data_IF_906849648208
#
_entry.id   IF_906849648208
#
_cell.length_a   1.000
_cell.length_b   1.000
_cell.length_c   1.000
_cell.angle_alpha   90.00
_cell.angle_beta   90.00
_cell.angle_gamma   90.00
#
_symmetry.space_group_name_H-M   'P 1'
#
loop_
_entity.id
_entity.type
_entity.pdbx_description
1 polymer ?
#
# COMPACT_ATOMS: atom_id res chain seq x y z
N UNK A 1 23.77 -19.14 4.25
CA UNK A 1 24.81 -18.81 5.64
C UNK A 1 24.76 -19.87 6.74
N UNK A 2 25.31 -20.76 7.02
CA UNK A 2 25.27 -21.16 8.57
C UNK A 2 25.20 -20.90 9.98
N UNK A 3 24.71 -20.70 10.51
CA UNK A 3 24.70 -19.39 12.10
C UNK A 3 25.47 -18.58 12.09
N UNK A 4 24.46 -17.50 10.42
CA UNK A 4 25.08 -16.39 10.59
C UNK A 4 26.32 -16.45 9.68
N UNK A 5 26.64 -17.01 9.53
CA UNK A 5 28.21 -17.37 8.81
C UNK A 5 28.19 -17.58 7.29
N UNK A 6 28.91 -16.68 6.39
CA UNK A 6 28.95 -16.92 4.87
C UNK A 6 29.62 -17.73 4.87
N UNK A 7 28.94 -19.13 3.67
CA UNK A 7 29.52 -20.15 3.57
C UNK A 7 29.86 -20.13 2.18
N UNK A 8 29.45 -19.52 1.05
CA UNK A 8 30.07 -19.01 0.01
C UNK A 8 29.82 -17.31 -0.16
N UNK A 9 30.78 -16.87 -1.06
CA UNK A 9 30.76 -15.51 -1.39
C UNK A 9 30.56 -15.82 -2.76
N UNK A 10 29.15 -15.07 -2.99
CA UNK A 10 28.81 -14.67 -3.96
C UNK A 10 29.25 -13.10 -4.54
N UNK A 11 29.16 -12.89 -5.68
CA UNK A 11 29.24 -11.64 -6.20
C UNK A 11 27.45 -10.84 -5.73
N UNK A 12 27.60 -10.02 -5.52
CA UNK A 12 26.40 -8.81 -5.88
C UNK A 12 25.39 -9.10 -6.59
N UNK A 13 24.25 -9.28 -6.28
CA UNK A 13 22.95 -9.53 -7.85
C UNK A 13 23.50 -8.24 -8.83
N UNK A 14 23.65 -8.39 -9.80
CA UNK A 14 23.06 -7.47 -10.91
C UNK A 14 21.47 -6.77 -10.62
N UNK A 15 22.05 -5.42 -10.62
CA UNK A 15 20.94 -3.67 -10.04
C UNK A 15 19.39 -4.62 -11.24
N UNK A 16 19.82 -4.44 -12.81
CA UNK A 16 18.86 -5.16 -13.01
C UNK A 16 17.86 -6.19 -13.00
N UNK A 17 18.53 -7.53 -12.07
CA UNK A 17 17.60 -8.32 -11.90
C UNK A 17 17.27 -8.16 -10.66
N UNK A 18 17.64 -7.05 -9.30
CA UNK A 18 16.85 -6.76 -7.84
C UNK A 18 15.48 -5.95 -8.73
N UNK A 19 16.00 -5.16 -9.60
CA UNK A 19 14.65 -4.35 -10.27
C UNK A 19 13.75 -5.36 -10.95
N UNK A 20 14.13 -5.86 -11.61
CA UNK A 20 13.12 -7.25 -11.76
C UNK A 20 12.46 -7.75 -11.40
N UNK A 21 12.77 -7.85 -10.40
CA UNK A 21 12.64 -8.38 -9.09
C UNK A 21 11.45 -7.54 -8.59
N UNK A 22 11.70 -6.41 -8.04
CA UNK A 22 10.50 -5.54 -7.44
C UNK A 22 9.44 -4.99 -8.78
N UNK A 23 9.75 -5.20 -9.57
CA UNK A 23 8.51 -5.06 -10.65
C UNK A 23 8.18 -6.23 -11.49
N UNK A 24 8.13 -7.29 -10.35
CA UNK A 24 7.60 -8.74 -11.18
C UNK A 24 6.31 -8.78 -11.25
N UNK A 25 5.19 -8.31 -11.09
CA UNK A 25 3.72 -7.85 -10.97
C UNK A 25 3.49 -9.08 -12.16
N UNK A 26 4.46 -8.89 -12.89
CA UNK A 26 3.88 -10.06 -14.44
C UNK A 26 4.05 -11.82 -13.66
N UNK A 27 5.01 -11.92 -12.49
CA UNK A 27 5.06 -13.23 -12.33
C UNK A 27 3.72 -13.22 -11.23
N UNK A 28 2.73 -12.32 -11.17
CA UNK A 28 1.15 -12.92 -10.69
C UNK A 28 0.80 -14.36 -10.81
N UNK A 29 -0.12 -14.92 -9.71
CA UNK A 29 -1.06 -15.80 -10.30
C UNK A 29 -1.90 -15.63 -11.76
N UNK A 30 -2.13 -17.37 -11.93
CA UNK A 30 -2.94 -16.93 -13.27
C UNK A 30 -4.51 -16.02 -12.41
N UNK A 31 -4.61 -16.32 -11.13
CA UNK A 31 -5.79 -15.94 -10.36
C UNK A 31 -5.99 -14.21 -10.44
N UNK A 32 -4.92 -13.77 -9.95
CA UNK A 32 -4.73 -12.06 -9.96
C UNK A 32 -4.54 -11.61 -11.32
N UNK A 33 -4.22 -12.48 -12.31
CA UNK A 33 -4.14 -11.58 -13.78
C UNK A 33 -5.30 -12.17 -14.33
N UNK A 34 -6.12 -12.87 -13.93
CA UNK A 34 -7.78 -13.13 -14.09
C UNK A 34 -8.20 -11.95 -13.45
N UNK A 35 -7.98 -11.97 -12.11
CA UNK A 35 -9.26 -10.59 -11.63
C UNK A 35 -8.36 -9.38 -11.96
N UNK A 36 -7.61 -8.68 -12.32
CA UNK A 36 -6.99 -7.73 -13.11
C UNK A 36 -7.97 -7.87 -14.62
N UNK A 37 -7.99 -8.68 -15.22
CA UNK A 37 -8.99 -8.42 -16.14
C UNK A 37 -10.65 -8.74 -16.36
N UNK A 38 -10.60 -9.03 -15.21
CA UNK A 38 -12.62 -9.02 -14.66
C UNK A 38 -12.90 -7.77 -14.09
N UNK A 39 -11.50 -7.28 -13.50
CA UNK A 39 -12.11 -5.80 -12.83
C UNK A 39 -12.52 -4.66 -14.23
N UNK A 40 -11.61 -4.87 -15.09
CA UNK A 40 -11.46 -4.24 -16.07
C UNK A 40 -12.63 -4.47 -17.24
N UNK A 41 -13.28 -5.89 -17.23
CA UNK A 41 -14.50 -5.75 -17.99
C UNK A 41 -16.01 -5.60 -18.06
N UNK A 42 -16.68 -4.86 -18.72
CA UNK A 42 -18.09 -5.15 -18.25
C UNK A 42 -18.97 -6.73 -17.88
N UNK A 43 -20.30 -6.06 -17.14
CA UNK A 43 -20.62 -7.13 -16.45
C UNK A 43 -21.31 -8.31 -16.94
N UNK A 44 -21.64 -8.53 -18.80
CA UNK A 44 -21.72 -9.34 -18.87
C UNK A 44 -21.01 -10.48 -19.06
N UNK A 45 -19.61 -10.09 -19.68
CA UNK A 45 -18.27 -10.74 -19.99
C UNK A 45 -17.43 -11.39 -18.31
N UNK A 46 -18.12 -10.49 -17.52
CA UNK A 46 -17.68 -11.03 -15.86
C UNK A 46 -18.31 -12.30 -15.22
N UNK A 47 -19.60 -11.95 -15.66
CA UNK A 47 -20.99 -13.63 -15.52
C UNK A 47 -20.31 -14.66 -16.31
N UNK A 48 -19.59 -14.41 -17.41
CA UNK A 48 -19.42 -15.82 -18.30
C UNK A 48 -17.98 -16.30 -17.97
N UNK A 49 -17.41 -15.33 -16.98
CA UNK A 49 -15.50 -15.94 -16.26
C UNK A 49 -16.06 -15.91 -15.03
N UNK A 50 -16.87 -16.03 -14.54
CA UNK A 50 -17.19 -16.58 -12.88
C UNK A 50 -16.90 -18.08 -13.09
N UNK A 51 -17.50 -19.05 -14.10
CA UNK A 51 -16.84 -20.31 -13.74
C UNK A 51 -15.76 -20.99 -14.07
N UNK A 52 -14.86 -19.80 -14.46
CA UNK A 52 -13.52 -19.70 -14.83
C UNK A 52 -12.71 -19.74 -13.16
N UNK A 53 -13.34 -18.73 -12.77
CA UNK A 53 -12.43 -18.35 -11.53
C UNK A 53 -12.75 -19.49 -10.69
N UNK A 54 -14.19 -19.51 -10.30
CA UNK A 54 -14.38 -20.66 -9.35
C UNK A 54 -13.32 -22.03 -9.56
N UNK A 55 -13.28 -22.78 -11.22
CA UNK A 55 -12.27 -23.54 -11.13
C UNK A 55 -11.29 -23.49 -10.57
N UNK A 56 -10.34 -22.27 -10.96
CA UNK A 56 -9.22 -21.60 -10.70
C UNK A 56 -9.11 -21.45 -8.60
N UNK A 57 -10.25 -20.93 -8.17
CA UNK A 57 -9.91 -20.78 -7.08
C UNK A 57 -10.06 -22.43 -5.79
N UNK A 58 -10.62 -23.04 -6.55
CA UNK A 58 -10.79 -24.53 -5.98
C UNK A 58 -9.54 -25.85 -6.10
N UNK A 59 -8.49 -24.64 -7.42
CA UNK A 59 -7.66 -25.59 -7.81
C UNK A 59 -6.25 -25.49 -6.61
N UNK A 60 -5.77 -26.82 -6.34
CA UNK A 60 -4.93 -26.45 -5.29
C UNK A 60 -3.06 -26.25 -5.45
N UNK A 61 -3.13 -25.78 -6.57
CA UNK A 61 -2.15 -24.99 -6.86
C UNK A 61 -1.87 -23.64 -7.27
N UNK A 62 -1.15 -22.79 -7.11
CA UNK A 62 -0.99 -21.55 -7.61
C UNK A 62 0.13 -22.10 -8.57
N UNK A 63 -0.55 -21.46 -9.66
CA UNK A 63 -0.03 -21.97 -10.99
C UNK A 63 1.09 -20.14 -11.50
N UNK A 64 2.05 -19.65 -11.29
CA UNK A 64 2.80 -18.58 -11.87
C UNK A 64 3.47 -19.27 -13.28
N UNK A 65 2.75 -18.44 -14.45
CA UNK A 65 3.12 -18.35 -15.48
C UNK A 65 4.78 -18.13 -16.39
N UNK A 66 4.81 -16.97 -15.15
CA UNK A 66 6.61 -16.65 -15.10
C UNK A 66 6.96 -17.00 -13.44
N UNK A 67 7.90 -17.82 -13.27
CA UNK A 67 8.72 -18.40 -11.88
C UNK A 67 9.34 -16.76 -10.99
N UNK A 68 8.98 -16.95 -9.88
CA UNK A 68 9.34 -15.68 -8.82
C UNK A 68 11.00 -15.43 -9.35
N UNK A 69 11.64 -14.55 -8.78
CA UNK A 69 12.61 -14.29 -8.32
C UNK A 69 13.67 -14.75 -7.45
N UNK A 70 14.30 -16.03 -7.68
CA UNK A 70 14.71 -16.97 -6.55
C UNK A 70 16.10 -16.49 -6.50
N UNK A 71 16.70 -16.19 -4.94
CA UNK A 71 17.62 -16.37 -4.20
C UNK A 71 17.91 -16.92 -3.14
N UNK A 72 19.34 -17.00 -2.89
CA UNK A 72 19.88 -17.89 -1.76
C UNK A 72 20.07 -17.37 -0.52
N UNK A 73 18.73 -18.86 0.19
CA UNK A 73 18.35 -17.98 1.48
C UNK A 73 19.46 -17.45 2.42
N UNK A 74 19.75 -16.21 2.89
CA UNK A 74 20.94 -16.32 3.78
C UNK A 74 20.50 -16.80 4.91
N UNK A 75 18.99 -17.27 5.53
CA UNK A 75 18.56 -17.49 6.53
C UNK A 75 18.29 -18.88 7.06
N UNK A 76 18.85 -19.61 5.45
CA UNK A 76 19.19 -21.15 5.31
C UNK A 76 19.99 -21.68 6.94
N UNK A 77 18.86 -22.93 7.65
CA UNK A 77 19.41 -24.05 8.75
C UNK A 77 19.68 -22.94 9.81
N UNK A 78 19.06 -21.30 9.87
CA UNK A 78 18.41 -20.65 11.16
C UNK A 78 17.70 -21.33 12.27
N UNK A 79 18.25 -22.07 13.43
CA UNK A 79 17.71 -22.32 14.63
C UNK A 79 17.33 -20.90 15.21
N UNK A 80 15.46 -21.46 15.39
CA UNK A 80 14.82 -20.40 16.11
C UNK A 80 13.50 -21.08 16.65
N UNK A 81 13.66 -21.08 17.70
CA UNK A 81 11.70 -20.89 18.27
C UNK A 81 10.70 -20.83 17.56
N UNK A 82 10.98 -19.64 16.83
CA UNK A 82 9.82 -19.22 16.37
C UNK A 82 9.12 -20.03 14.70
N UNK A 83 8.35 -20.34 14.72
CA UNK A 83 7.69 -21.28 13.39
C UNK A 83 8.10 -20.28 11.99
N UNK A 84 7.68 -19.16 11.76
CA UNK A 84 7.98 -18.37 10.78
C UNK A 84 9.40 -18.43 11.12
N UNK A 85 10.48 -17.96 11.52
CA UNK A 85 12.09 -18.45 11.04
C UNK A 85 12.41 -19.97 10.97
N UNK A 86 11.82 -20.86 11.47
CA UNK A 86 12.30 -22.14 11.20
C UNK A 86 11.85 -22.84 10.16
N UNK A 87 10.09 -22.44 9.77
CA UNK A 87 9.74 -22.45 7.63
C UNK A 87 10.95 -21.61 7.07
N UNK A 88 11.31 -20.22 7.52
CA UNK A 88 11.94 -19.55 6.90
C UNK A 88 13.32 -20.18 6.74
N UNK A 89 14.09 -20.69 7.85
CA UNK A 89 15.70 -21.29 7.94
C UNK A 89 15.34 -22.87 7.03
N UNK A 90 13.76 -23.55 6.79
CA UNK A 90 14.25 -24.44 6.25
C UNK A 90 14.73 -25.05 4.41
N UNK A 91 14.46 -23.45 4.06
CA UNK A 91 14.17 -23.10 2.49
C UNK A 91 15.87 -22.94 2.07
N UNK A 92 16.20 -23.56 1.19
CA UNK A 92 17.37 -23.14 0.89
C UNK A 92 17.40 -21.85 -0.27
N UNK A 93 16.30 -21.43 -0.46
CA UNK A 93 16.24 -20.11 -1.68
C UNK A 93 15.14 -19.37 -1.03
N UNK A 94 15.26 -18.13 -1.22
CA UNK A 94 13.90 -17.42 -1.44
C UNK A 94 13.61 -17.42 -2.61
N UNK A 95 11.81 -17.40 -2.85
CA UNK A 95 11.01 -16.99 -4.18
C UNK A 95 10.50 -15.02 -3.69
N UNK A 96 11.37 -14.26 -4.56
CA UNK A 96 10.50 -13.14 -4.01
C UNK A 96 9.48 -12.52 -5.29
N UNK A 97 8.76 -12.33 -5.28
CA UNK A 97 8.24 -10.97 -5.85
C UNK A 97 7.61 -9.32 -5.96
N UNK A 98 7.29 -9.12 -6.53
CA UNK A 98 6.39 -7.68 -6.52
C UNK A 98 5.60 -7.20 -5.35
N UNK A 99 5.94 -6.25 -4.40
CA UNK A 99 5.20 -5.88 -3.58
C UNK A 99 3.98 -5.76 -3.54
N UNK A 100 3.44 -5.20 -4.80
CA UNK A 100 2.20 -4.62 -5.66
C UNK A 100 1.14 -6.00 -5.38
N UNK A 101 1.48 -6.91 -5.62
CA UNK A 101 0.75 -8.30 -5.52
C UNK A 101 0.15 -8.12 -3.92
N UNK A 102 1.05 -7.60 -3.09
CA UNK A 102 0.22 -7.72 -1.37
C UNK A 102 -0.37 -6.26 -1.25
N UNK A 103 0.39 -5.09 -1.37
CA UNK A 103 -0.03 -3.88 -1.65
C UNK A 103 1.26 -2.89 -2.10
N UNK A 104 -0.10 -1.86 -3.06
CA UNK A 104 1.03 -1.70 -4.08
C UNK A 104 1.31 0.21 -2.92
N UNK A 105 0.76 0.20 -2.02
CA UNK A 105 1.70 1.10 -0.98
C UNK A 105 3.12 0.92 -0.05
N UNK A 106 3.87 1.22 -0.02
CA UNK A 106 5.20 0.24 0.92
C UNK A 106 5.11 0.98 2.31
N UNK A 107 4.04 0.68 3.26
CA UNK A 107 3.64 0.92 3.94
C UNK A 107 4.84 0.52 5.02
N UNK A 108 4.95 -1.02 5.37
CA UNK A 108 5.33 -2.15 5.98
C UNK A 108 6.80 -1.90 6.17
N UNK A 109 7.52 -1.50 5.23
CA UNK A 109 9.03 -0.68 5.57
C UNK A 109 9.10 0.63 6.53
N UNK A 110 8.02 1.88 6.22
CA UNK A 110 8.11 2.54 7.01
C UNK A 110 7.96 2.97 8.36
N UNK A 111 7.16 1.58 8.91
CA UNK A 111 6.01 1.24 9.87
C UNK A 111 7.25 0.20 10.86
N UNK A 112 7.97 -0.01 10.66
CA UNK A 112 9.00 -0.38 11.89
C UNK A 112 9.58 0.35 12.66
N UNK A 113 9.53 0.56 13.82
CA UNK A 113 9.57 0.62 15.20
C UNK A 113 11.26 2.16 15.11
N UNK A 114 11.95 0.97 14.77
CA UNK A 114 13.37 1.56 14.76
C UNK A 114 13.42 2.86 14.00
N UNK A 115 12.67 3.23 12.49
CA UNK A 115 12.71 4.18 11.77
C UNK A 115 12.08 5.28 12.46
N UNK A 116 11.18 5.59 13.62
CA UNK A 116 10.80 6.47 14.10
C UNK A 116 10.17 7.19 13.22
N UNK A 117 9.30 6.86 12.32
CA UNK A 117 8.87 7.59 11.31
C UNK A 117 7.83 8.63 12.07
N UNK A 118 7.45 10.08 11.64
CA UNK A 118 6.15 10.85 11.97
C UNK A 118 5.57 11.07 11.02
N UNK A 119 6.02 11.26 9.53
CA UNK A 119 5.50 11.93 8.83
C UNK A 119 5.92 11.09 7.41
N UNK A 120 4.53 9.79 6.86
CA UNK A 120 4.67 9.72 5.49
C UNK A 120 4.19 10.75 4.62
N UNK A 121 4.62 10.90 3.81
CA UNK A 121 4.28 11.21 2.43
C UNK A 121 3.66 10.51 1.09
N UNK A 122 2.08 9.75 1.46
CA UNK A 122 2.37 8.98 -0.05
C UNK A 122 1.95 9.70 -1.31
N UNK A 123 2.13 8.86 -1.79
CA UNK A 123 2.18 9.66 -4.03
C UNK A 123 1.79 7.83 -4.46
N UNK A 124 0.25 8.06 -4.67
CA UNK A 124 -0.52 6.75 -5.20
C UNK A 124 -1.28 7.15 -6.57
N UNK A 125 -0.22 6.10 -7.42
CA UNK A 125 -0.21 5.79 -8.79
C UNK A 125 -1.08 4.83 -9.11
N UNK A 126 -1.70 4.03 -7.98
CA UNK A 126 -2.62 3.03 -8.65
C UNK A 126 -3.91 3.32 -9.36
N UNK A 127 -4.16 2.01 -9.83
CA UNK A 127 -5.41 2.34 -10.85
C UNK A 127 -6.55 1.74 -9.61
N UNK A 128 -8.12 2.10 -9.74
CA UNK A 128 -9.01 2.11 -9.10
C UNK A 128 -9.05 2.37 -7.75
N UNK A 129 -7.89 2.98 -7.33
CA UNK A 129 -7.69 3.67 -5.79
C UNK A 129 -9.07 3.37 -4.95
N UNK A 130 -10.27 3.99 -5.47
CA UNK A 130 -11.55 3.89 -4.85
C UNK A 130 -11.96 2.87 -4.48
N UNK A 131 -11.46 1.80 -5.27
CA UNK A 131 -12.21 0.44 -4.81
C UNK A 131 -11.13 -0.53 -4.01
N UNK A 132 -9.95 -0.17 -3.90
CA UNK A 132 -8.81 -1.02 -3.41
C UNK A 132 -8.14 -0.63 -2.29
N UNK A 133 -8.53 -1.94 -1.00
CA UNK A 133 -8.38 -1.65 0.83
C UNK A 133 -6.32 -1.57 0.65
N UNK A 134 -5.95 -0.38 0.41
CA UNK A 134 -4.16 -0.37 0.17
C UNK A 134 -4.23 0.44 1.71
N UNK A 135 -4.94 1.26 2.56
CA UNK A 135 -4.71 1.32 3.77
C UNK A 135 -5.40 0.49 5.00
N UNK A 136 -6.13 -0.51 4.85
CA UNK A 136 -6.57 -1.66 5.42
C UNK A 136 -5.84 -2.94 5.58
N UNK A 137 -5.14 -2.78 4.37
CA UNK A 137 -3.96 -3.97 4.65
C UNK A 137 -2.41 -3.52 5.50
N UNK A 138 -2.42 -2.19 5.47
CA UNK A 138 -1.31 -1.24 6.25
C UNK A 138 -1.68 -1.46 7.65
N UNK A 139 -3.39 -1.08 8.00
CA UNK A 139 -3.48 -1.13 9.34
C UNK A 139 -3.97 -3.07 9.71
N UNK A 140 -4.00 -3.38 8.99
CA UNK A 140 -3.80 -4.84 9.22
C UNK A 140 -2.38 -5.35 10.27
N UNK A 141 -1.21 -5.23 8.77
CA UNK A 141 0.29 -5.27 8.78
C UNK A 141 0.59 -4.72 10.33
N UNK A 142 0.07 -3.34 10.45
CA UNK A 142 0.67 -2.58 12.17
C UNK A 142 -0.01 -3.57 13.13
N UNK A 143 -1.24 -3.99 12.79
CA UNK A 143 -1.85 -4.73 14.11
C UNK A 143 -1.10 -5.88 14.28
N UNK A 144 -0.78 -6.72 13.16
CA UNK A 144 -0.12 -8.36 13.39
C UNK A 144 1.46 -7.87 14.06
N UNK A 145 2.38 -6.45 13.51
CA UNK A 145 3.46 -6.02 14.23
C UNK A 145 3.79 -5.25 15.25
N UNK A 146 2.57 -5.14 15.98
CA UNK A 146 2.36 -4.27 17.16
C UNK A 146 2.64 -2.70 17.22
N UNK A 147 2.25 -2.38 15.82
CA UNK A 147 2.53 -0.68 15.29
C UNK A 147 1.37 0.07 16.02
N UNK A 148 1.73 0.28 17.24
CA UNK A 148 1.22 1.13 17.78
C UNK A 148 0.30 2.85 17.43
N UNK A 149 1.18 3.13 16.36
CA UNK A 149 1.40 4.75 16.24
C UNK A 149 0.82 4.65 14.77
N UNK A 150 0.10 3.42 14.44
CA UNK A 150 -0.87 3.66 12.98
C UNK A 150 -2.17 4.78 13.13
N UNK A 151 -2.31 5.72 12.38
CA UNK A 151 -3.79 6.57 11.87
C UNK A 151 -4.77 5.51 12.39
N UNK A 152 -5.16 4.68 12.87
CA UNK A 152 -6.16 3.63 12.83
C UNK A 152 -7.33 4.33 12.39
N UNK A 153 -8.41 3.73 11.37
CA UNK A 153 -9.55 4.14 10.96
C UNK A 153 -9.98 5.12 9.48
N UNK A 154 -8.35 5.20 9.90
CA UNK A 154 -8.18 6.05 8.15
C UNK A 154 -8.70 4.83 6.65
N UNK A 155 -9.82 5.67 6.20
CA UNK A 155 -10.16 5.35 4.83
C UNK A 155 -10.06 6.74 3.91
N UNK A 156 -9.29 6.41 2.86
CA UNK A 156 -9.28 8.29 1.72
C UNK A 156 -10.49 7.84 0.52
N UNK A 157 -10.92 6.73 0.55
CA UNK A 157 -12.42 6.50 -0.10
C UNK A 157 -13.14 5.67 0.23
N UNK A 158 -14.52 5.91 -0.11
CA UNK A 158 -15.68 4.80 0.53
C UNK A 158 -15.59 3.63 0.28
N UNK A 159 -15.96 2.67 1.24
CA UNK A 159 -15.45 1.45 0.77
C UNK A 159 -16.74 0.80 -0.03
N UNK A 160 -16.35 0.08 -0.97
CA UNK A 160 -17.28 -0.73 -1.95
C UNK A 160 -18.47 -1.66 -1.75
N UNK A 161 -19.72 -1.09 -1.40
CA UNK A 161 -20.88 -1.68 -0.76
C UNK A 161 -21.17 -3.12 -1.22
N UNK A 162 -20.39 -3.21 -2.28
CA UNK A 162 -20.57 -4.30 -3.68
C UNK A 162 -19.60 -5.67 -3.10
N UNK A 163 -18.34 -5.55 -2.54
CA UNK A 163 -17.52 -6.22 -2.01
C UNK A 163 -16.47 -6.00 -0.68
N UNK A 164 -16.33 -5.98 0.38
CA UNK A 164 -15.72 -5.90 1.40
C UNK A 164 -14.35 -7.12 1.16
N UNK A 165 -13.28 -6.73 0.81
CA UNK A 165 -12.27 -7.30 1.11
C UNK A 165 -12.29 -8.08 2.45
N UNK A 166 -11.64 -9.43 2.51
CA UNK A 166 -11.37 -10.32 3.23
C UNK A 166 -11.03 -9.42 4.72
N UNK A 167 -10.05 -8.75 3.97
CA UNK A 167 -9.59 -7.95 5.53
C UNK A 167 -10.51 -6.77 6.08
N UNK A 168 -11.59 -6.12 5.44
CA UNK A 168 -12.30 -5.29 5.67
C UNK A 168 -13.29 -6.16 6.49
N UNK A 169 -13.74 -6.99 6.49
CA UNK A 169 -14.70 -7.80 6.65
C UNK A 169 -14.68 -8.52 8.11
N UNK A 170 -13.09 -8.99 7.99
CA UNK A 170 -12.46 -9.61 9.08
C UNK A 170 -12.40 -8.27 10.23
N UNK A 171 -12.29 -7.12 9.90
CA UNK A 171 -12.10 -5.79 11.00
C UNK A 171 -13.73 -5.09 10.82
N UNK A 172 -14.18 -5.38 10.32
CA UNK A 172 -16.09 -4.95 10.57
C UNK A 172 -16.83 -6.28 11.63
N UNK A 173 -15.80 -7.24 11.99
CA UNK A 173 -16.46 -7.91 12.64
C UNK A 173 -15.93 -7.37 14.43
N UNK A 174 -14.56 -6.54 14.08
CA UNK A 174 -13.56 -6.33 15.51
C UNK A 174 -14.36 -4.87 15.34
N UNK A 175 -14.95 -4.12 15.21
CA UNK A 175 -14.63 -2.94 14.75
C UNK A 175 -16.51 -1.93 15.11
N UNK A 176 -16.75 -1.63 16.43
CA UNK A 176 -17.99 -0.94 16.84
C UNK A 176 -18.76 -0.17 15.51
N UNK A 177 -19.51 -0.29 15.40
CA UNK A 177 -20.56 0.38 14.27
C UNK A 177 -20.34 2.31 13.76
N UNK A 178 -19.55 2.75 14.69
CA UNK A 178 -19.49 4.34 14.12
C UNK A 178 -18.95 4.63 12.91
N UNK A 179 -18.04 3.60 12.03
CA UNK A 179 -17.42 4.06 10.99
C UNK A 179 -18.30 4.79 9.66
N UNK A 180 -19.20 4.68 9.72
CA UNK A 180 -19.81 4.53 8.37
C UNK A 180 -19.99 6.21 7.96
N UNK A 181 -19.96 7.34 8.73
CA UNK A 181 -20.72 8.62 8.41
C UNK A 181 -19.24 9.03 7.97
N UNK A 182 -18.14 9.28 8.58
CA UNK A 182 -16.76 9.40 8.07
C UNK A 182 -16.43 9.31 6.80
N UNK A 183 -16.62 8.00 6.67
CA UNK A 183 -16.28 7.43 5.14
C UNK A 183 -16.87 8.48 3.86
N UNK A 184 -18.21 8.23 4.18
CA UNK A 184 -18.83 9.01 3.05
C UNK A 184 -17.78 10.92 2.82
N UNK A 185 -18.15 11.11 4.03
CA UNK A 185 -17.08 12.64 3.70
C UNK A 185 -15.85 12.54 3.35
N UNK A 186 -14.83 11.84 3.28
CA UNK A 186 -13.85 12.26 2.25
C UNK A 186 -13.47 12.14 0.69
N UNK A 187 -14.46 10.97 0.33
CA UNK A 187 -14.71 10.85 -1.12
C UNK A 187 -15.00 12.29 -1.58
N UNK A 188 -16.25 12.68 -1.50
CA UNK A 188 -16.78 14.18 -1.37
C UNK A 188 -15.90 15.14 -1.60
N UNK A 189 -14.98 15.05 -0.68
CA UNK A 189 -13.68 15.70 -0.50
C UNK A 189 -12.44 15.90 -1.36
N UNK A 190 -12.25 14.43 -1.82
CA UNK A 190 -11.62 14.40 -2.62
C UNK A 190 -11.96 15.07 -4.07
N UNK A 191 -12.66 14.67 -4.47
CA UNK A 191 -13.81 15.24 -5.76
C UNK A 191 -14.17 16.42 -6.36
N UNK A 192 -15.88 16.33 -4.96
CA UNK A 192 -16.17 17.91 -5.27
C UNK A 192 -15.31 19.24 -4.98
N UNK A 193 -14.16 18.88 -3.72
CA UNK A 193 -13.75 20.47 -3.55
C UNK A 193 -11.78 20.21 -3.93
N UNK A 194 -11.85 19.76 -4.99
CA UNK A 194 -10.13 19.37 -6.25
C UNK A 194 -9.07 19.20 -5.32
N UNK A 195 -9.30 18.85 -4.04
CA UNK A 195 -8.52 18.51 -3.04
C UNK A 195 -7.33 17.49 -3.60
N UNK A 196 -6.22 17.58 -3.54
CA UNK A 196 -5.22 16.64 -3.35
C UNK A 196 -4.19 16.01 -2.57
N UNK A 197 -4.69 16.30 -1.80
CA UNK A 197 -3.87 15.77 -0.42
C UNK A 197 -4.57 15.66 0.76
N UNK A 198 -4.84 14.49 0.97
CA UNK A 198 -5.54 14.34 2.64
C UNK A 198 -4.82 13.63 3.63
N UNK A 199 -4.84 14.70 4.61
CA UNK A 199 -4.32 14.37 6.09
C UNK A 199 -4.98 13.57 6.98
N UNK A 200 -4.10 12.26 7.29
CA UNK A 200 -4.35 11.95 8.44
C UNK A 200 -3.30 11.80 9.68
N UNK A 201 -3.88 12.59 10.59
CA UNK A 201 -2.96 13.00 12.02
C UNK A 201 -3.48 12.36 13.63
N UNK A 202 -4.82 11.93 13.36
CA UNK A 202 -5.45 12.16 14.00
C UNK A 202 -6.32 10.24 14.04
N UNK A 203 -6.41 9.33 14.89
CA UNK A 203 -7.13 8.06 14.70
C UNK A 203 -8.39 8.26 14.56
N UNK A 204 -9.27 7.62 14.04
CA UNK A 204 -10.64 7.84 13.46
C UNK A 204 -11.44 6.79 14.41
N UNK A 205 -10.65 5.51 14.95
CA UNK A 205 -10.82 4.49 15.34
C UNK A 205 -9.93 3.99 16.42
N UNK A 206 -10.68 3.52 17.60
CA UNK A 206 -9.27 2.96 18.30
C UNK A 206 -8.41 2.01 18.15
N UNK A 207 -7.05 2.23 18.27
CA UNK A 207 -6.20 1.04 18.54
C UNK A 207 -6.58 -0.56 18.95
N UNK A 208 -6.23 -1.42 18.19
CA UNK A 208 -6.92 -2.78 18.78
C UNK A 208 -6.40 -3.44 19.46
N UNK A 209 -5.01 -2.34 19.94
CA UNK A 209 -4.22 -2.84 20.82
C UNK A 209 -4.36 -2.73 22.61
N UNK A 210 -4.02 -3.16 23.40
CA UNK A 210 -4.40 -2.61 24.91
C UNK A 210 -3.93 -1.27 25.00
N UNK A 211 -4.75 -0.55 25.64
CA UNK A 211 -4.86 0.66 26.23
C UNK A 211 -3.56 1.20 27.08
N UNK A 212 -2.62 1.60 26.87
CA UNK A 212 -1.35 2.23 27.86
C UNK A 212 -1.77 3.51 28.20
N UNK A 213 -0.92 3.76 29.54
CA UNK A 213 -1.12 4.97 30.20
C UNK A 213 -0.73 6.49 29.71
N UNK A 214 0.23 5.90 28.41
CA UNK A 214 0.31 7.12 27.29
C UNK A 214 0.36 6.91 26.32
N UNK A 215 -0.80 7.22 25.25
CA UNK A 215 -0.82 7.43 23.89
C UNK A 215 0.13 7.24 23.14
N UNK A 216 0.88 6.68 22.38
CA UNK A 216 2.29 6.65 21.49
C UNK A 216 1.65 7.89 20.30
N UNK A 217 2.62 8.48 19.80
CA UNK A 217 2.62 9.53 18.97
C UNK A 217 2.35 8.95 17.39
N UNK A 218 0.73 9.82 17.25
CA UNK A 218 0.39 9.01 16.12
C UNK A 218 1.18 9.59 14.77
N UNK A 219 1.38 8.57 13.50
CA UNK A 219 1.70 8.54 12.38
C UNK A 219 1.31 9.77 11.58
N UNK A 220 2.12 10.62 11.19
CA UNK A 220 0.86 11.37 10.55
C UNK A 220 0.95 11.53 8.78
N UNK A 221 -0.17 10.77 8.09
CA UNK A 221 0.04 10.02 6.93
C UNK A 221 -0.60 11.37 6.00
N UNK A 222 0.29 12.11 5.05
CA UNK A 222 -0.41 12.91 3.58
C UNK A 222 -0.52 11.58 2.36
N UNK A 223 -1.71 11.52 2.30
CA UNK A 223 -2.02 11.08 0.87
C UNK A 223 -2.37 11.49 -0.45
N UNK A 224 -1.64 11.85 -1.21
CA UNK A 224 -1.88 12.26 -2.35
C UNK A 224 -1.75 10.99 -3.47
N UNK A 225 -3.21 10.87 -3.65
CA UNK A 225 -3.65 10.31 -5.01
C UNK A 225 -3.08 10.81 -6.72
N UNK A 226 -2.98 10.37 -7.37
CA UNK A 226 -2.80 10.91 -8.62
C UNK A 226 -4.02 10.87 -9.42
N UNK A 227 -4.34 11.90 -9.39
CA UNK A 227 -5.97 12.15 -10.04
C UNK A 227 -5.68 13.53 -11.09
N UNK A 228 -7.02 13.66 -12.27
CA UNK A 228 -7.22 14.32 -13.07
C UNK A 228 -7.50 15.82 -12.02
N UNK A 229 -6.89 16.86 -12.80
CA UNK A 229 -7.18 18.37 -12.33
C UNK A 229 -7.93 19.28 -13.31
N UNK A 230 -9.01 19.73 -13.01
CA UNK A 230 -9.78 20.80 -13.57
C UNK A 230 -8.76 22.24 -14.25
N UNK A 231 -7.92 22.38 -12.91
CA UNK A 231 -7.04 23.81 -13.02
C UNK A 231 -5.76 23.21 -13.46
N UNK A 232 -5.02 22.11 -14.47
CA UNK A 232 -4.26 21.80 -14.89
C UNK A 232 -4.08 22.07 -16.47
N UNK A 233 -3.31 21.93 -16.94
CA UNK A 233 -3.40 22.71 -18.21
C UNK A 233 -3.81 21.92 -19.24
N UNK A 234 -4.49 20.77 -19.15
CA UNK A 234 -5.28 19.94 -19.66
C UNK A 234 -6.13 19.24 -19.19
N UNK A 235 -7.16 20.18 -18.50
CA UNK A 235 -8.25 19.94 -17.60
C UNK A 235 -8.59 18.54 -18.16
N UNK A 236 -9.00 18.08 -18.96
CA UNK A 236 -9.43 16.76 -19.61
C UNK A 236 -8.93 15.60 -19.59
N UNK A 237 -6.90 15.73 -19.37
CA UNK A 237 -6.64 14.86 -19.41
C UNK A 237 -6.31 14.19 -17.61
N UNK A 238 -6.56 12.50 -18.02
CA UNK A 238 -7.21 11.61 -17.02
C UNK A 238 -6.69 10.48 -16.96
N UNK A 239 -5.47 10.76 -15.89
CA UNK A 239 -4.69 9.31 -15.99
C UNK A 239 -5.94 8.01 -15.70
N UNK A 240 -6.65 7.98 -14.97
CA UNK A 240 -6.99 6.50 -15.02
C UNK A 240 -7.92 5.95 -16.44
N UNK A 241 -8.79 7.02 -17.06
CA UNK A 241 -8.92 6.66 -18.40
C UNK A 241 -7.78 6.62 -19.77
N UNK A 242 -6.52 6.97 -19.39
CA UNK A 242 -5.84 7.47 -20.55
C UNK A 242 -5.11 6.38 -21.44
N UNK A 243 -4.97 5.97 -22.50
CA UNK A 243 -4.79 4.45 -22.90
C UNK A 243 -3.55 4.16 -22.18
N UNK A 244 -2.40 5.45 -22.77
CA UNK A 244 -1.19 5.12 -22.51
C UNK A 244 -1.05 5.04 -20.40
N UNK A 245 -1.29 5.47 -19.84
CA UNK A 245 -1.38 5.38 -18.49
C UNK A 245 -1.87 3.81 -17.89
N UNK A 246 -2.66 2.89 -18.32
CA UNK A 246 -2.43 1.82 -17.78
C UNK A 246 -1.01 0.92 -17.93
N UNK A 247 -1.39 0.23 -16.37
CA UNK A 247 0.02 -0.35 -16.30
C UNK A 247 1.12 -1.41 -16.77
N UNK A 248 0.01 -1.83 -17.82
CA UNK A 248 1.18 -2.78 -18.68
C UNK A 248 1.28 -1.93 -20.32
N UNK A 249 1.31 -1.06 -20.41
CA UNK A 249 1.91 0.05 -21.14
C UNK A 249 3.16 0.20 -21.06
N UNK A 250 4.10 -0.33 -22.55
CA UNK A 250 5.32 -0.47 -22.34
C UNK A 250 6.52 0.95 -23.10
N UNK A 251 5.28 1.82 -23.59
CA UNK A 251 5.43 2.84 -24.93
C UNK A 251 5.32 3.62 -24.51
N UNK A 252 5.98 4.30 -24.51
CA UNK A 252 5.59 5.75 -24.03
C UNK A 252 6.73 7.08 -25.21
N UNK A 253 5.83 8.32 -25.07
CA UNK A 253 6.30 9.09 -25.99
C UNK A 253 6.76 9.76 -24.62
N UNK A 254 7.68 10.85 -25.48
CA UNK A 254 8.12 12.15 -24.23
C UNK A 254 7.20 12.50 -24.20
N UNK A 255 6.39 13.18 -24.71
CA UNK A 255 5.35 14.29 -24.21
C UNK A 255 4.26 13.69 -23.57
N UNK A 256 4.00 11.78 -23.37
CA UNK A 256 3.13 11.58 -22.81
C UNK A 256 3.73 11.51 -21.02
N UNK A 257 4.75 11.22 -21.18
CA UNK A 257 5.91 11.01 -19.91
C UNK A 257 5.44 12.63 -19.48
N UNK A 258 6.00 13.84 -19.94
CA UNK A 258 5.86 14.76 -19.66
C UNK A 258 4.46 15.51 -19.05
N UNK A 259 3.38 15.05 -19.61
CA UNK A 259 2.02 14.96 -19.17
C UNK A 259 1.76 14.61 -17.96
N UNK A 260 2.14 13.56 -17.86
CA UNK A 260 1.87 12.88 -16.67
C UNK A 260 2.40 13.44 -15.20
N UNK A 261 3.85 13.52 -15.84
CA UNK A 261 4.89 14.10 -14.84
C UNK A 261 4.35 15.55 -13.78
N UNK A 262 3.68 16.20 -15.04
CA UNK A 262 3.53 17.65 -14.60
C UNK A 262 2.30 17.47 -14.07
N UNK A 263 0.85 16.43 -14.56
CA UNK A 263 -0.10 16.42 -13.78
C UNK A 263 0.48 16.31 -11.92
N UNK A 264 1.57 15.20 -12.05
CA UNK A 264 1.71 14.96 -10.77
C UNK A 264 2.28 15.75 -9.57
N UNK A 265 3.14 17.11 -10.23
CA UNK A 265 4.17 17.88 -9.81
C UNK A 265 2.88 18.86 -9.54
N UNK A 266 2.14 19.39 -10.29
CA UNK A 266 0.78 20.32 -10.51
C UNK A 266 0.31 19.93 -9.23
N UNK A 267 -0.58 18.77 -9.07
CA UNK A 267 -0.91 18.37 -8.15
C UNK A 267 -0.69 18.59 -6.94
N UNK A 268 0.38 18.22 -6.69
CA UNK A 268 1.73 18.60 -5.23
C UNK A 268 1.86 20.15 -5.25
N UNK A 269 1.93 20.64 -5.84
CA UNK A 269 1.81 22.17 -6.15
C UNK A 269 1.11 22.60 -5.22
N UNK A 270 -0.49 22.34 -5.43
CA UNK A 270 -1.66 23.19 -5.41
C UNK A 270 -1.76 23.01 -3.68
N UNK A 271 -0.88 21.80 -2.97
CA UNK A 271 -1.28 21.09 -1.62
C UNK A 271 0.20 21.81 -0.87
N UNK A 272 0.69 22.23 -1.45
CA UNK A 272 2.50 22.91 -0.71
C UNK A 272 2.04 23.19 0.76
N UNK A 273 1.17 24.23 0.77
CA UNK A 273 1.11 24.94 2.05
C UNK A 273 0.24 23.68 2.73
N UNK A 274 -0.85 22.88 2.43
CA UNK A 274 -1.51 22.20 3.63
C UNK A 274 0.10 20.55 3.89
N UNK A 275 0.39 20.57 3.07
CA UNK A 275 2.06 19.83 3.61
C UNK A 275 2.90 20.18 4.09
N UNK A 276 2.87 21.37 4.33
CA UNK A 276 3.80 22.46 4.77
C UNK A 276 3.27 22.19 6.56
N UNK A 277 1.84 22.68 6.51
CA UNK A 277 0.91 22.82 7.75
C UNK A 277 1.16 21.38 8.36
N UNK A 278 0.52 20.39 8.14
CA UNK A 278 0.75 19.02 8.82
C UNK A 278 2.26 18.56 9.23
N UNK A 279 2.93 18.79 8.36
CA UNK A 279 4.65 18.63 8.65
C UNK A 279 4.94 19.63 9.98
N UNK A 280 4.74 20.85 10.30
CA UNK A 280 4.55 21.32 11.26
C UNK A 280 3.85 21.23 12.76
N UNK A 281 2.60 20.27 12.23
CA UNK A 281 1.88 20.12 13.26
C UNK A 281 2.53 18.41 13.84
N UNK A 282 3.15 17.95 12.97
CA UNK A 282 3.65 16.93 13.42
C UNK A 282 5.07 17.39 14.17
N UNK A 283 5.74 18.29 13.88
CA UNK A 283 6.84 18.89 14.49
C UNK A 283 6.63 18.75 16.31
N UNK A 284 5.57 19.94 16.13
CA UNK A 284 4.87 20.42 17.34
C UNK A 284 4.80 19.32 18.13
N UNK A 285 3.81 18.43 17.73
CA UNK A 285 3.52 16.91 18.56
C UNK A 285 4.83 16.13 18.85
N UNK A 286 5.85 16.19 18.19
CA UNK A 286 7.11 15.52 18.59
C UNK A 286 7.71 15.86 19.51
N UNK A 287 7.99 17.95 19.44
CA UNK A 287 8.40 18.75 20.16
C UNK A 287 7.84 18.51 21.63
N UNK A 288 6.48 18.77 21.53
CA UNK A 288 5.99 18.50 23.48
C UNK A 288 6.19 17.19 23.79
N UNK A 289 6.17 16.28 23.17
CA UNK A 289 6.48 15.40 23.63
C UNK A 289 7.66 14.94 24.70
N UNK A 290 8.71 15.07 23.45
CA UNK A 290 10.32 15.51 24.11
C UNK A 290 10.13 16.48 25.18
N UNK A 291 9.36 17.80 25.22
CA UNK A 291 9.71 18.63 26.62
C UNK A 291 9.19 17.78 27.60
N UNK A 292 7.76 16.68 27.57
CA UNK A 292 7.03 16.23 28.83
C UNK A 292 8.09 15.21 29.21
N UNK A 293 8.68 14.82 28.25
CA UNK A 293 9.96 13.59 28.63
C UNK A 293 11.04 14.05 29.33
N UNK A 294 11.44 15.31 29.10
CA UNK A 294 12.42 15.97 29.77
C UNK A 294 12.03 16.65 31.57
N UNK A 295 10.81 16.88 31.04
CA UNK A 295 9.91 17.54 32.50
C UNK A 295 10.01 19.11 32.64
N UNK A 296 10.56 19.57 31.03
CA UNK A 296 9.86 21.05 30.71
C UNK A 296 8.84 21.23 30.29
#
# INVERSE_FOLDING_TARGET
>A
MVDGHEQFKIGEAHFGGILGAASSAFCASIKAMLMEIYMAVPGAVRSAMNPLLDRIEHGTEIAHPIPPYTLYNPFFQITSSSAELAELGSKPLLSLMDAGMDNNLPFAPLLRPERGVDVIVCLDASANIEIMPWFARAEAWASDHGVERWPWGVRPWAADPLRPSKAEAQLDQSTLSGTRSVRQSMDKRIRDDNIRCVVFDQPVALSPLPKRKLLPRPITVLYLPLLPNPNFRDPRFDPETADFCGTFNDRWSSEQVDLLADLASFNMSQEIERIREAVKVAYKRKRAHRLYQEGL
#
